data_IF_694378700402
#
_entry.id   IF_694378700402
#
_cell.length_a   1.000
_cell.length_b   1.000
_cell.length_c   1.000
_cell.angle_alpha   90.00
_cell.angle_beta   90.00
_cell.angle_gamma   90.00
#
_symmetry.space_group_name_H-M   'P 1'
#
loop_
_entity.id
_entity.type
_entity.pdbx_description
1 polymer ?
2 non-polymer ?
3 non-polymer ?
4 non-polymer ?
5 non-polymer ?
6 water ?
#
# COMPACT_ATOMS: atom_id res chain seq x y z
N UNK A 16 26.68 14.68 6.32
CA UNK A 16 27.66 15.64 5.81
C UNK A 16 26.98 17.02 5.67
N UNK A 17 27.80 18.05 5.56
CA UNK A 17 27.32 19.43 5.65
C UNK A 17 26.31 19.75 4.56
N UNK A 18 25.44 20.73 4.85
CA UNK A 18 24.64 21.38 3.82
C UNK A 18 25.51 22.44 3.12
N UNK A 19 25.57 22.42 1.79
CA UNK A 19 26.34 23.46 1.10
C UNK A 19 25.53 24.74 0.91
N UNK A 20 24.21 24.65 0.97
CA UNK A 20 23.32 25.80 0.87
C UNK A 20 21.89 25.32 0.99
N UNK A 21 20.95 26.25 0.81
CA UNK A 21 19.52 25.98 0.99
C UNK A 21 18.72 26.63 -0.13
N UNK A 22 17.92 25.80 -0.82
CA UNK A 22 17.16 26.25 -1.99
C UNK A 22 16.20 27.41 -1.66
N UNK A 23 15.62 27.44 -0.45
CA UNK A 23 14.63 28.47 -0.16
C UNK A 23 15.26 29.73 0.43
N UNK A 24 16.59 29.76 0.53
CA UNK A 24 17.34 30.99 0.77
C UNK A 24 17.93 31.55 -0.53
N UNK A 25 18.49 30.68 -1.37
CA UNK A 25 19.00 31.11 -2.67
C UNK A 25 17.88 31.46 -3.63
N UNK A 26 16.71 30.81 -3.50
CA UNK A 26 15.62 30.95 -4.45
C UNK A 26 14.29 30.71 -3.75
N UNK A 27 13.43 29.88 -4.32
CA UNK A 27 12.21 29.48 -3.65
C UNK A 27 11.93 28.02 -3.98
N UNK A 28 10.81 27.50 -3.48
CA UNK A 28 10.31 26.22 -3.94
C UNK A 28 10.02 26.35 -5.44
N UNK A 29 10.23 25.27 -6.19
CA UNK A 29 9.75 25.18 -7.58
C UNK A 29 8.24 24.88 -7.57
N UNK A 30 7.45 25.96 -7.65
CA UNK A 30 6.01 25.89 -7.44
C UNK A 30 5.32 25.06 -8.50
N UNK A 31 5.94 24.86 -9.67
CA UNK A 31 5.34 24.11 -10.76
C UNK A 31 5.77 22.64 -10.77
N UNK A 32 6.61 22.21 -9.83
CA UNK A 32 7.10 20.83 -9.82
C UNK A 32 5.92 19.88 -9.62
N UNK A 33 5.82 18.78 -10.38
CA UNK A 33 4.71 17.84 -10.18
C UNK A 33 4.58 17.36 -8.74
N UNK A 34 5.68 17.20 -8.04
CA UNK A 34 5.60 16.71 -6.66
C UNK A 34 5.21 17.81 -5.68
N UNK A 35 5.48 19.09 -5.99
CA UNK A 35 4.89 20.15 -5.18
C UNK A 35 3.39 20.18 -5.39
N UNK A 36 2.94 19.96 -6.63
CA UNK A 36 1.50 19.91 -6.87
C UNK A 36 0.86 18.73 -6.14
N UNK A 37 1.51 17.57 -6.15
CA UNK A 37 0.96 16.41 -5.42
C UNK A 37 0.96 16.64 -3.90
N UNK A 38 2.00 17.29 -3.39
CA UNK A 38 2.01 17.73 -1.98
C UNK A 38 0.83 18.62 -1.65
N UNK A 39 0.53 19.58 -2.53
CA UNK A 39 -0.57 20.51 -2.26
C UNK A 39 -1.88 19.74 -2.19
N UNK A 40 -2.06 18.78 -3.09
CA UNK A 40 -3.28 17.97 -3.10
C UNK A 40 -3.37 17.09 -1.85
N UNK A 41 -2.22 16.54 -1.43
CA UNK A 41 -2.17 15.73 -0.21
C UNK A 41 -2.66 16.51 1.01
N UNK A 42 -2.24 17.76 1.14
CA UNK A 42 -2.71 18.58 2.26
C UNK A 42 -4.24 18.82 2.18
N UNK A 43 -4.74 19.10 1.00
CA UNK A 43 -6.17 19.40 0.85
C UNK A 43 -7.02 18.17 1.10
N UNK A 44 -6.55 17.02 0.64
CA UNK A 44 -7.30 15.78 0.68
C UNK A 44 -6.88 14.86 1.81
N UNK A 45 -5.97 15.28 2.69
CA UNK A 45 -5.47 14.40 3.72
C UNK A 45 -5.85 14.80 5.13
N UNK A 46 -7.03 15.39 5.32
CA UNK A 46 -7.38 15.83 6.68
C UNK A 46 -7.98 14.72 7.53
N UNK A 47 -8.34 13.59 6.95
CA UNK A 47 -9.08 12.60 7.72
C UNK A 47 -8.25 12.12 8.90
N UNK A 48 -8.93 11.77 10.00
CA UNK A 48 -8.29 11.36 11.24
C UNK A 48 -8.90 10.02 11.67
N UNK A 49 -8.10 8.95 11.79
CA UNK A 49 -8.68 7.66 12.19
C UNK A 49 -9.37 7.71 13.52
N UNK A 50 -8.94 8.63 14.37
CA UNK A 50 -9.49 8.78 15.71
C UNK A 50 -10.93 9.26 15.71
N UNK A 51 -11.44 9.67 14.57
CA UNK A 51 -12.80 10.14 14.46
C UNK A 51 -13.76 9.08 13.93
N UNK A 52 -13.25 7.94 13.49
CA UNK A 52 -14.11 6.88 12.96
C UNK A 52 -14.83 6.20 14.11
N UNK A 53 -16.11 6.00 13.92
CA UNK A 53 -16.97 5.34 14.91
C UNK A 53 -16.97 3.85 14.62
N UNK A 54 -16.28 3.08 15.46
CA UNK A 54 -16.18 1.64 15.31
C UNK A 54 -17.19 0.89 16.19
N UNK A 55 -18.17 1.59 16.79
CA UNK A 55 -19.08 0.94 17.73
C UNK A 55 -19.89 -0.13 17.04
N UNK A 56 -20.38 0.15 15.83
CA UNK A 56 -21.16 -0.86 15.10
C UNK A 56 -20.28 -2.02 14.65
N UNK A 57 -18.99 -1.75 14.39
CA UNK A 57 -18.07 -2.80 13.99
C UNK A 57 -17.86 -3.81 15.12
N UNK A 58 -17.79 -3.32 16.36
CA UNK A 58 -17.65 -4.18 17.53
C UNK A 58 -18.86 -5.12 17.66
N UNK A 59 -20.05 -4.58 17.44
CA UNK A 59 -21.26 -5.39 17.52
C UNK A 59 -21.32 -6.41 16.40
N UNK A 60 -20.98 -5.99 15.18
CA UNK A 60 -20.93 -6.93 14.06
C UNK A 60 -19.99 -8.07 14.38
N UNK A 61 -18.76 -7.74 14.76
CA UNK A 61 -17.79 -8.80 15.00
C UNK A 61 -18.27 -9.74 16.10
N UNK A 62 -18.84 -9.19 17.18
CA UNK A 62 -19.31 -10.05 18.28
C UNK A 62 -20.47 -10.94 17.84
N UNK A 63 -21.34 -10.44 16.96
CA UNK A 63 -22.48 -11.21 16.49
C UNK A 63 -22.07 -12.43 15.67
N UNK A 64 -20.89 -12.41 15.08
CA UNK A 64 -20.46 -13.48 14.21
C UNK A 64 -20.11 -14.75 15.00
N UNK A 65 -20.28 -15.89 14.35
CA UNK A 65 -19.78 -17.15 14.87
C UNK A 65 -18.26 -17.14 14.80
N UNK A 66 -17.64 -18.08 15.52
CA UNK A 66 -16.19 -18.21 15.45
C UNK A 66 -15.72 -18.45 14.03
N UNK A 67 -16.47 -19.27 13.28
CA UNK A 67 -16.11 -19.56 11.89
C UNK A 67 -16.27 -18.33 11.01
N UNK A 68 -17.30 -17.52 11.25
CA UNK A 68 -17.44 -16.25 10.55
C UNK A 68 -16.36 -15.25 10.98
N UNK A 69 -16.08 -15.16 12.29
CA UNK A 69 -15.04 -14.25 12.79
C UNK A 69 -13.73 -14.42 12.02
N UNK A 70 -13.28 -15.65 11.84
CA UNK A 70 -12.00 -15.92 11.19
C UNK A 70 -11.95 -15.33 9.79
N UNK A 71 -13.08 -15.36 9.07
CA UNK A 71 -13.07 -15.05 7.64
C UNK A 71 -12.37 -13.73 7.33
N UNK A 72 -12.56 -12.71 8.16
CA UNK A 72 -12.07 -11.37 7.86
C UNK A 72 -10.63 -11.14 8.29
N UNK A 73 -10.08 -12.03 9.09
CA UNK A 73 -8.80 -11.71 9.74
C UNK A 73 -7.61 -11.83 8.78
N UNK A 74 -7.57 -12.80 7.84
CA UNK A 74 -6.38 -12.87 6.96
C UNK A 74 -6.10 -11.56 6.25
N UNK A 75 -7.15 -10.90 5.76
CA UNK A 75 -6.98 -9.67 4.99
C UNK A 75 -6.52 -8.53 5.90
N UNK A 76 -7.07 -8.47 7.11
CA UNK A 76 -6.65 -7.47 8.07
C UNK A 76 -5.20 -7.72 8.50
N UNK A 77 -4.81 -9.00 8.61
CA UNK A 77 -3.41 -9.31 8.93
C UNK A 77 -2.47 -8.85 7.83
N UNK A 78 -2.88 -9.01 6.59
CA UNK A 78 -2.04 -8.56 5.50
C UNK A 78 -1.89 -7.05 5.47
N UNK A 79 -2.98 -6.32 5.73
CA UNK A 79 -2.91 -4.87 5.71
C UNK A 79 -2.16 -4.30 6.89
N UNK A 80 -2.40 -4.82 8.10
CA UNK A 80 -1.77 -4.23 9.28
C UNK A 80 -0.26 -4.33 9.18
N UNK A 81 0.27 -5.52 8.87
CA UNK A 81 1.70 -5.64 8.66
C UNK A 81 2.18 -4.83 7.46
N UNK A 82 1.38 -4.79 6.39
CA UNK A 82 1.81 -4.07 5.20
C UNK A 82 1.93 -2.58 5.44
N UNK A 83 0.93 -2.00 6.12
CA UNK A 83 1.00 -0.58 6.42
C UNK A 83 2.12 -0.27 7.42
N UNK A 84 2.36 -1.18 8.36
CA UNK A 84 3.47 -0.96 9.27
C UNK A 84 4.82 -1.01 8.54
N UNK A 85 5.01 -2.02 7.67
CA UNK A 85 6.22 -2.09 6.86
C UNK A 85 6.44 -0.83 6.02
N UNK A 86 5.42 -0.36 5.28
CA UNK A 86 5.66 0.80 4.42
C UNK A 86 5.86 2.08 5.22
N UNK A 87 5.27 2.20 6.42
CA UNK A 87 5.58 3.35 7.29
C UNK A 87 7.07 3.38 7.63
N UNK A 88 7.65 2.25 8.00
CA UNK A 88 9.08 2.23 8.31
C UNK A 88 9.91 2.35 7.04
N UNK A 89 9.47 1.72 5.95
CA UNK A 89 10.36 1.49 4.82
C UNK A 89 10.36 2.63 3.79
N UNK A 90 9.51 3.64 3.93
CA UNK A 90 9.63 4.80 3.06
C UNK A 90 10.79 5.72 3.46
N UNK A 91 11.27 5.66 4.70
CA UNK A 91 12.30 6.61 5.14
C UNK A 91 13.55 6.64 4.26
N UNK A 92 14.09 5.50 3.77
CA UNK A 92 15.27 5.56 2.89
C UNK A 92 15.05 6.29 1.59
N UNK A 93 13.83 6.23 1.06
CA UNK A 93 13.52 6.97 -0.16
C UNK A 93 13.55 8.47 0.11
N UNK A 94 12.91 8.89 1.19
CA UNK A 94 12.97 10.29 1.57
C UNK A 94 14.41 10.76 1.75
N UNK A 95 15.25 9.93 2.40
CA UNK A 95 16.66 10.26 2.59
C UNK A 95 17.38 10.41 1.26
N UNK A 96 17.19 9.44 0.37
CA UNK A 96 17.95 9.44 -0.87
C UNK A 96 17.57 10.62 -1.75
N UNK A 97 16.27 10.92 -1.87
CA UNK A 97 15.90 12.10 -2.66
C UNK A 97 16.32 13.40 -1.95
N UNK A 98 16.28 13.43 -0.62
CA UNK A 98 16.80 14.62 0.08
C UNK A 98 18.25 14.88 -0.29
N UNK A 99 19.07 13.82 -0.30
CA UNK A 99 20.49 13.94 -0.57
C UNK A 99 20.75 14.32 -2.02
N UNK A 100 19.82 14.02 -2.92
CA UNK A 100 19.89 14.52 -4.28
C UNK A 100 19.36 15.94 -4.43
N UNK A 101 18.92 16.60 -3.36
CA UNK A 101 18.43 17.94 -3.51
C UNK A 101 17.02 18.07 -4.05
N UNK A 102 16.23 16.99 -4.09
CA UNK A 102 14.89 17.03 -4.68
C UNK A 102 13.90 17.46 -3.59
N UNK A 103 13.93 18.78 -3.30
CA UNK A 103 13.20 19.33 -2.16
C UNK A 103 11.69 19.12 -2.30
N UNK A 104 11.14 19.29 -3.50
CA UNK A 104 9.69 19.16 -3.66
C UNK A 104 9.24 17.71 -3.45
N UNK A 105 10.05 16.73 -3.91
CA UNK A 105 9.78 15.32 -3.60
C UNK A 105 9.72 15.10 -2.08
N UNK A 106 10.68 15.67 -1.35
CA UNK A 106 10.75 15.48 0.10
C UNK A 106 9.51 16.04 0.77
N UNK A 107 9.12 17.27 0.41
CA UNK A 107 7.89 17.84 0.95
C UNK A 107 6.72 16.90 0.74
N UNK A 108 6.56 16.38 -0.49
CA UNK A 108 5.47 15.45 -0.72
C UNK A 108 5.62 14.21 0.13
N UNK A 109 6.86 13.70 0.27
CA UNK A 109 7.05 12.46 1.01
C UNK A 109 6.70 12.61 2.49
N UNK A 110 6.76 13.84 3.04
CA UNK A 110 6.26 14.01 4.42
C UNK A 110 4.76 13.72 4.49
N UNK A 111 4.00 14.01 3.44
CA UNK A 111 2.58 13.63 3.47
C UNK A 111 2.42 12.13 3.29
N UNK A 112 3.27 11.53 2.46
CA UNK A 112 3.25 10.08 2.20
C UNK A 112 3.45 9.32 3.51
N UNK A 113 4.51 9.66 4.22
CA UNK A 113 4.86 9.01 5.48
C UNK A 113 3.76 9.17 6.53
N UNK A 114 3.21 10.38 6.64
CA UNK A 114 2.14 10.63 7.60
C UNK A 114 0.87 9.88 7.22
N UNK A 115 0.55 9.78 5.92
CA UNK A 115 -0.57 8.93 5.50
C UNK A 115 -0.41 7.52 6.06
N UNK A 116 0.77 6.93 5.86
CA UNK A 116 0.94 5.53 6.22
C UNK A 116 0.84 5.35 7.72
N UNK A 117 1.32 6.33 8.49
CA UNK A 117 1.13 6.29 9.95
C UNK A 117 -0.35 6.21 10.33
N UNK A 118 -1.18 7.01 9.69
CA UNK A 118 -2.62 6.95 9.91
C UNK A 118 -3.19 5.60 9.47
N UNK A 119 -2.63 4.99 8.43
CA UNK A 119 -3.13 3.68 8.00
C UNK A 119 -2.87 2.62 9.06
N UNK A 120 -1.65 2.59 9.59
CA UNK A 120 -1.32 1.71 10.70
C UNK A 120 -2.29 1.94 11.84
N UNK A 121 -2.51 3.21 12.17
CA UNK A 121 -3.39 3.58 13.27
C UNK A 121 -4.80 3.05 13.03
N UNK A 122 -5.31 3.24 11.82
CA UNK A 122 -6.67 2.84 11.50
C UNK A 122 -6.87 1.34 11.71
N UNK A 123 -6.02 0.50 11.13
CA UNK A 123 -6.22 -0.94 11.31
C UNK A 123 -6.04 -1.35 12.76
N UNK A 124 -5.08 -0.73 13.44
CA UNK A 124 -4.89 -1.10 14.83
C UNK A 124 -6.07 -0.66 15.68
N UNK A 125 -6.70 0.49 15.38
CA UNK A 125 -7.90 0.89 16.10
C UNK A 125 -9.03 -0.09 15.87
N UNK A 126 -9.17 -0.59 14.64
CA UNK A 126 -10.25 -1.54 14.36
C UNK A 126 -10.04 -2.82 15.17
N UNK A 127 -8.81 -3.32 15.17
CA UNK A 127 -8.51 -4.55 15.89
C UNK A 127 -8.81 -4.38 17.38
N UNK A 128 -8.40 -3.26 17.94
CA UNK A 128 -8.67 -2.98 19.35
C UNK A 128 -10.18 -2.92 19.59
N UNK A 129 -10.91 -2.20 18.74
CA UNK A 129 -12.33 -2.00 18.98
C UNK A 129 -13.12 -3.29 18.87
N UNK A 130 -12.75 -4.19 17.95
CA UNK A 130 -13.55 -5.41 17.79
C UNK A 130 -13.11 -6.53 18.73
N UNK A 131 -12.03 -6.33 19.47
CA UNK A 131 -11.64 -7.26 20.51
C UNK A 131 -10.58 -8.26 20.12
N UNK A 132 -9.80 -8.02 19.06
CA UNK A 132 -8.76 -8.93 18.63
C UNK A 132 -7.37 -8.34 18.74
N UNK A 133 -7.21 -7.23 19.46
CA UNK A 133 -5.89 -6.62 19.57
C UNK A 133 -4.87 -7.58 20.15
N UNK A 134 -5.30 -8.40 21.11
CA UNK A 134 -4.44 -9.37 21.78
C UNK A 134 -4.14 -10.61 20.94
N UNK A 135 -4.85 -10.80 19.82
CA UNK A 135 -4.61 -11.94 18.94
C UNK A 135 -3.44 -11.70 17.99
N UNK A 136 -2.56 -12.69 17.86
CA UNK A 136 -1.40 -12.57 16.98
C UNK A 136 -1.83 -13.01 15.59
N UNK A 137 -1.99 -12.06 14.68
CA UNK A 137 -2.46 -12.34 13.33
C UNK A 137 -1.34 -12.74 12.36
N UNK A 138 -0.11 -12.93 12.86
CA UNK A 138 1.02 -13.37 12.01
C UNK A 138 0.78 -14.75 11.41
N UNK A 139 -0.10 -15.56 11.99
CA UNK A 139 -0.40 -16.88 11.44
C UNK A 139 -0.87 -16.83 10.00
N UNK A 140 -1.39 -15.69 9.52
CA UNK A 140 -1.95 -15.60 8.19
C UNK A 140 -1.00 -14.98 7.17
N UNK A 141 0.30 -14.88 7.51
CA UNK A 141 1.35 -14.51 6.58
C UNK A 141 2.05 -15.80 6.14
N UNK A 142 1.86 -16.21 4.88
CA UNK A 142 2.53 -17.36 4.34
C UNK A 142 3.90 -16.96 3.78
N UNK A 143 4.62 -17.94 3.23
CA UNK A 143 5.99 -17.70 2.80
C UNK A 143 6.04 -16.63 1.72
N UNK A 144 5.03 -16.58 0.85
CA UNK A 144 5.07 -15.60 -0.24
C UNK A 144 4.90 -14.19 0.29
N UNK A 145 3.99 -14.02 1.25
CA UNK A 145 3.80 -12.71 1.86
C UNK A 145 5.09 -12.25 2.54
N UNK A 146 5.73 -13.13 3.31
CA UNK A 146 6.97 -12.81 4.01
C UNK A 146 8.08 -12.45 3.03
N UNK A 147 8.12 -13.09 1.87
CA UNK A 147 9.14 -12.74 0.90
C UNK A 147 8.97 -11.32 0.37
N UNK A 148 7.73 -10.84 0.24
CA UNK A 148 7.52 -9.48 -0.22
C UNK A 148 7.75 -8.50 0.90
N UNK A 149 7.04 -8.69 2.02
CA UNK A 149 6.95 -7.67 3.07
C UNK A 149 8.02 -7.77 4.14
N UNK A 150 8.43 -8.98 4.49
CA UNK A 150 9.49 -9.13 5.49
C UNK A 150 10.87 -9.01 4.87
N UNK A 151 11.00 -9.19 3.56
CA UNK A 151 12.33 -9.25 2.94
C UNK A 151 12.54 -8.30 1.77
N UNK A 152 11.85 -8.54 0.65
CA UNK A 152 12.18 -7.80 -0.58
C UNK A 152 11.91 -6.31 -0.44
N UNK A 153 10.82 -5.93 0.24
CA UNK A 153 10.52 -4.51 0.44
C UNK A 153 11.61 -3.85 1.27
N UNK A 154 11.92 -4.29 2.49
CA UNK A 154 12.98 -3.60 3.24
C UNK A 154 14.32 -3.68 2.55
N UNK A 155 14.64 -4.78 1.86
CA UNK A 155 15.94 -4.87 1.18
C UNK A 155 16.05 -3.78 0.13
N UNK A 156 15.02 -3.65 -0.70
CA UNK A 156 15.08 -2.70 -1.80
C UNK A 156 15.11 -1.26 -1.32
N UNK A 157 14.39 -0.94 -0.22
CA UNK A 157 14.38 0.44 0.25
C UNK A 157 15.69 0.78 0.98
N UNK A 158 16.16 -0.11 1.84
CA UNK A 158 17.38 0.17 2.61
C UNK A 158 18.60 0.30 1.74
N UNK A 159 18.60 -0.39 0.61
CA UNK A 159 19.66 -0.25 -0.37
C UNK A 159 19.94 1.21 -0.70
N UNK A 160 18.90 2.04 -0.76
CA UNK A 160 19.06 3.45 -1.15
C UNK A 160 20.00 4.22 -0.24
N UNK A 161 20.19 3.77 0.99
CA UNK A 161 21.13 4.44 1.89
C UNK A 161 22.57 4.39 1.37
N UNK A 162 22.94 3.35 0.60
CA UNK A 162 24.32 3.25 0.10
C UNK A 162 24.42 3.20 -1.40
N UNK A 163 23.29 3.14 -2.09
CA UNK A 163 23.24 3.01 -3.54
C UNK A 163 21.94 3.68 -4.01
N UNK A 164 22.05 4.91 -4.48
CA UNK A 164 20.93 5.67 -5.01
C UNK A 164 21.02 5.83 -6.52
N UNK A 165 21.65 4.84 -7.19
CA UNK A 165 21.71 4.80 -8.63
C UNK A 165 20.31 4.73 -9.24
N UNK A 166 20.15 5.12 -10.50
CA UNK A 166 18.84 4.99 -11.15
C UNK A 166 18.25 3.59 -11.06
N UNK A 167 19.08 2.56 -11.19
CA UNK A 167 18.61 1.18 -11.04
C UNK A 167 18.02 0.93 -9.66
N UNK A 168 18.73 1.35 -8.61
CA UNK A 168 18.25 1.15 -7.25
C UNK A 168 16.93 1.87 -7.01
N UNK A 169 16.81 3.12 -7.48
CA UNK A 169 15.59 3.91 -7.25
C UNK A 169 14.43 3.31 -8.00
N UNK A 170 14.66 2.88 -9.25
CA UNK A 170 13.60 2.18 -9.99
C UNK A 170 13.15 0.93 -9.26
N UNK A 171 14.08 0.17 -8.73
CA UNK A 171 13.69 -1.08 -8.09
C UNK A 171 12.86 -0.82 -6.83
N UNK A 172 13.24 0.21 -6.07
CA UNK A 172 12.55 0.54 -4.83
C UNK A 172 11.11 0.97 -5.12
N UNK A 173 10.93 1.86 -6.10
CA UNK A 173 9.60 2.31 -6.48
C UNK A 173 8.78 1.19 -7.09
N UNK A 174 9.40 0.27 -7.82
CA UNK A 174 8.65 -0.85 -8.36
C UNK A 174 8.10 -1.72 -7.25
N UNK A 175 8.97 -2.15 -6.31
CA UNK A 175 8.53 -3.02 -5.21
C UNK A 175 7.48 -2.31 -4.36
N UNK A 176 7.75 -1.07 -3.96
CA UNK A 176 6.91 -0.36 -3.00
C UNK A 176 5.65 0.16 -3.66
N UNK A 177 5.80 1.05 -4.64
CA UNK A 177 4.64 1.78 -5.16
C UNK A 177 3.86 0.96 -6.19
N UNK A 178 4.55 0.16 -7.02
CA UNK A 178 3.87 -0.50 -8.12
C UNK A 178 3.37 -1.89 -7.75
N UNK A 179 4.08 -2.61 -6.87
CA UNK A 179 3.66 -3.93 -6.42
C UNK A 179 2.89 -3.90 -5.10
N UNK A 180 3.54 -3.47 -4.02
CA UNK A 180 2.89 -3.49 -2.72
C UNK A 180 1.61 -2.62 -2.73
N UNK A 181 1.71 -1.38 -3.21
CA UNK A 181 0.59 -0.45 -3.25
C UNK A 181 -0.25 -0.64 -4.53
N UNK A 182 0.38 -0.56 -5.69
CA UNK A 182 -0.34 -0.50 -6.97
C UNK A 182 -0.98 -1.80 -7.40
N UNK A 183 -0.53 -2.92 -6.86
CA UNK A 183 -1.09 -4.23 -7.17
C UNK A 183 -1.79 -4.83 -5.95
N UNK A 184 -1.06 -5.02 -4.84
CA UNK A 184 -1.67 -5.71 -3.70
C UNK A 184 -2.64 -4.81 -2.93
N UNK A 185 -2.23 -3.60 -2.54
CA UNK A 185 -3.12 -2.76 -1.74
C UNK A 185 -4.43 -2.45 -2.50
N UNK A 186 -4.31 -2.09 -3.78
CA UNK A 186 -5.48 -1.74 -4.58
C UNK A 186 -6.44 -2.91 -4.65
N UNK A 187 -5.89 -4.11 -4.85
CA UNK A 187 -6.72 -5.30 -4.92
C UNK A 187 -7.32 -5.61 -3.56
N UNK A 188 -6.61 -5.30 -2.49
CA UNK A 188 -7.17 -5.47 -1.16
C UNK A 188 -8.34 -4.56 -0.88
N UNK A 189 -8.25 -3.29 -1.28
CA UNK A 189 -9.37 -2.37 -1.10
C UNK A 189 -10.57 -2.85 -1.90
N UNK A 190 -10.33 -3.29 -3.13
CA UNK A 190 -11.40 -3.82 -3.96
C UNK A 190 -12.04 -5.03 -3.29
N UNK A 191 -11.21 -5.92 -2.73
CA UNK A 191 -11.73 -7.14 -2.09
C UNK A 191 -12.60 -6.81 -0.89
N UNK A 192 -12.12 -5.92 -0.01
CA UNK A 192 -12.91 -5.45 1.13
C UNK A 192 -14.29 -5.01 0.71
N UNK A 193 -14.36 -4.16 -0.31
CA UNK A 193 -15.66 -3.63 -0.73
C UNK A 193 -16.54 -4.74 -1.28
N UNK A 194 -15.96 -5.60 -2.11
CA UNK A 194 -16.70 -6.66 -2.76
C UNK A 194 -17.37 -7.58 -1.76
N UNK A 195 -16.78 -7.73 -0.58
CA UNK A 195 -17.23 -8.71 0.40
C UNK A 195 -18.09 -8.02 1.46
N UNK A 196 -17.49 -7.12 2.23
CA UNK A 196 -18.17 -6.58 3.41
C UNK A 196 -19.09 -5.41 3.10
N UNK A 197 -18.85 -4.67 2.03
CA UNK A 197 -19.78 -3.60 1.71
C UNK A 197 -21.09 -4.20 1.25
N UNK A 198 -21.01 -5.28 0.48
CA UNK A 198 -22.14 -6.15 0.20
C UNK A 198 -22.88 -6.57 1.48
N UNK A 199 -22.14 -7.11 2.45
CA UNK A 199 -22.77 -7.66 3.64
C UNK A 199 -23.42 -6.61 4.53
N UNK A 200 -23.12 -5.32 4.34
CA UNK A 200 -23.48 -4.32 5.33
C UNK A 200 -22.71 -4.45 6.65
N UNK A 201 -21.55 -5.09 6.63
CA UNK A 201 -20.73 -5.33 7.81
C UNK A 201 -19.65 -4.28 7.90
N UNK A 202 -19.24 -3.97 9.13
CA UNK A 202 -18.03 -3.23 9.47
C UNK A 202 -18.03 -1.86 8.80
N UNK A 203 -19.03 -1.02 9.07
CA UNK A 203 -19.06 0.31 8.42
C UNK A 203 -17.85 1.19 8.74
N UNK A 204 -17.33 1.16 9.97
CA UNK A 204 -16.16 1.98 10.28
C UNK A 204 -14.93 1.54 9.51
N UNK A 205 -14.67 0.22 9.48
CA UNK A 205 -13.56 -0.25 8.68
C UNK A 205 -13.68 0.18 7.24
N UNK A 206 -14.88 0.08 6.67
CA UNK A 206 -15.04 0.44 5.26
C UNK A 206 -14.92 1.95 5.05
N UNK A 207 -15.30 2.75 6.03
CA UNK A 207 -14.99 4.18 5.94
C UNK A 207 -13.47 4.38 5.88
N UNK A 208 -12.77 3.69 6.74
CA UNK A 208 -11.32 3.76 6.74
C UNK A 208 -10.72 3.34 5.42
N UNK A 209 -11.25 2.26 4.82
CA UNK A 209 -10.76 1.76 3.54
C UNK A 209 -10.92 2.79 2.44
N UNK A 210 -12.06 3.48 2.40
CA UNK A 210 -12.26 4.56 1.44
C UNK A 210 -11.23 5.67 1.59
N UNK A 211 -10.93 6.09 2.82
CA UNK A 211 -9.87 7.06 3.02
C UNK A 211 -8.51 6.50 2.59
N UNK A 212 -8.18 5.25 2.94
CA UNK A 212 -6.90 4.69 2.54
C UNK A 212 -6.78 4.67 1.02
N UNK A 213 -7.82 4.23 0.35
CA UNK A 213 -7.78 4.09 -1.10
C UNK A 213 -7.59 5.46 -1.76
N UNK A 214 -8.13 6.53 -1.15
CA UNK A 214 -7.88 7.89 -1.66
C UNK A 214 -6.43 8.31 -1.46
N UNK A 215 -5.87 8.12 -0.26
CA UNK A 215 -4.46 8.40 -0.07
C UNK A 215 -3.61 7.65 -1.10
N UNK A 216 -3.97 6.40 -1.37
CA UNK A 216 -3.14 5.49 -2.15
C UNK A 216 -2.94 5.99 -3.55
N UNK A 217 -3.93 6.69 -4.10
CA UNK A 217 -3.78 7.27 -5.44
C UNK A 217 -2.57 8.17 -5.55
N UNK A 218 -2.29 8.96 -4.51
CA UNK A 218 -1.10 9.80 -4.52
C UNK A 218 0.18 9.00 -4.38
N UNK A 219 0.18 7.97 -3.53
CA UNK A 219 1.35 7.11 -3.37
C UNK A 219 1.74 6.46 -4.70
N UNK A 220 0.76 5.93 -5.40
CA UNK A 220 1.05 5.28 -6.68
C UNK A 220 1.53 6.33 -7.70
N UNK A 221 0.96 7.53 -7.67
CA UNK A 221 1.40 8.56 -8.59
C UNK A 221 2.85 8.99 -8.34
N UNK A 222 3.29 9.00 -7.07
CA UNK A 222 4.71 9.22 -6.77
C UNK A 222 5.58 8.17 -7.45
N UNK A 223 5.20 6.92 -7.35
CA UNK A 223 5.99 5.87 -7.93
C UNK A 223 6.04 5.98 -9.44
N UNK A 224 4.91 6.31 -10.06
CA UNK A 224 4.87 6.49 -11.53
C UNK A 224 5.78 7.63 -11.94
N UNK A 225 5.66 8.78 -11.27
CA UNK A 225 6.51 9.91 -11.58
C UNK A 225 7.98 9.54 -11.48
N UNK A 226 8.34 8.80 -10.42
CA UNK A 226 9.74 8.51 -10.12
C UNK A 226 10.32 7.55 -11.14
N UNK A 227 9.57 6.49 -11.46
CA UNK A 227 10.05 5.55 -12.45
C UNK A 227 10.10 6.22 -13.82
N UNK A 228 9.06 6.98 -14.18
CA UNK A 228 9.05 7.56 -15.52
C UNK A 228 10.19 8.58 -15.69
N UNK A 229 10.54 9.31 -14.63
CA UNK A 229 11.56 10.34 -14.85
C UNK A 229 12.93 9.70 -15.07
N UNK A 230 13.16 8.51 -14.51
CA UNK A 230 14.39 7.77 -14.77
C UNK A 230 14.36 7.10 -16.14
N UNK A 231 13.23 6.49 -16.49
CA UNK A 231 13.07 5.93 -17.84
C UNK A 231 13.24 7.00 -18.91
N UNK A 232 12.79 8.22 -18.63
CA UNK A 232 12.93 9.32 -19.57
C UNK A 232 14.40 9.63 -19.88
N UNK A 233 15.30 9.42 -18.91
CA UNK A 233 16.71 9.63 -19.17
C UNK A 233 17.30 8.58 -20.09
N UNK A 234 16.79 7.35 -20.05
CA UNK A 234 17.45 6.23 -20.72
C UNK A 234 16.43 5.10 -20.83
N UNK A 235 15.85 4.95 -22.01
CA UNK A 235 14.76 4.01 -22.20
C UNK A 235 15.15 2.57 -21.92
N UNK A 236 16.43 2.25 -21.70
CA UNK A 236 16.77 0.89 -21.28
C UNK A 236 16.34 0.60 -19.85
N UNK A 237 16.04 1.63 -19.06
CA UNK A 237 15.53 1.39 -17.71
C UNK A 237 14.11 0.86 -17.73
N UNK A 238 13.37 1.12 -18.81
CA UNK A 238 12.08 0.46 -19.00
C UNK A 238 12.19 -1.06 -18.87
N UNK A 239 13.21 -1.66 -19.49
CA UNK A 239 13.37 -3.11 -19.38
C UNK A 239 13.59 -3.55 -17.95
N UNK A 240 14.31 -2.75 -17.17
CA UNK A 240 14.54 -3.10 -15.77
C UNK A 240 13.24 -3.12 -14.99
N UNK A 241 12.42 -2.08 -15.19
CA UNK A 241 11.11 -1.97 -14.55
C UNK A 241 10.28 -3.21 -14.81
N UNK A 242 10.13 -3.61 -16.08
CA UNK A 242 9.36 -4.81 -16.40
C UNK A 242 9.97 -6.03 -15.71
N UNK A 243 11.29 -6.16 -15.78
CA UNK A 243 11.92 -7.30 -15.15
C UNK A 243 11.62 -7.34 -13.65
N UNK A 244 11.70 -6.19 -12.97
CA UNK A 244 11.46 -6.21 -11.52
C UNK A 244 10.00 -6.52 -11.19
N UNK A 245 9.05 -6.03 -12.00
CA UNK A 245 7.65 -6.43 -11.83
C UNK A 245 7.48 -7.95 -11.96
N UNK A 246 8.03 -8.55 -13.03
CA UNK A 246 7.88 -9.99 -13.23
C UNK A 246 8.60 -10.80 -12.15
N UNK A 247 9.73 -10.32 -11.62
CA UNK A 247 10.38 -11.07 -10.53
C UNK A 247 9.45 -11.27 -9.35
N UNK A 248 8.62 -10.28 -9.05
CA UNK A 248 7.79 -10.35 -7.85
C UNK A 248 6.43 -10.99 -8.09
N UNK A 249 5.99 -11.07 -9.34
CA UNK A 249 4.69 -11.69 -9.64
C UNK A 249 4.48 -13.04 -8.96
N UNK A 250 5.42 -13.99 -9.00
CA UNK A 250 5.15 -15.29 -8.33
C UNK A 250 4.78 -15.16 -6.86
N UNK A 251 5.33 -14.18 -6.17
CA UNK A 251 4.94 -14.06 -4.77
C UNK A 251 3.62 -13.34 -4.60
N UNK A 252 3.33 -12.39 -5.48
CA UNK A 252 2.03 -11.74 -5.49
C UNK A 252 0.94 -12.79 -5.61
N UNK A 253 1.00 -13.60 -6.65
CA UNK A 253 -0.08 -14.55 -6.91
C UNK A 253 -0.04 -15.69 -5.91
N UNK A 254 1.15 -16.07 -5.45
CA UNK A 254 1.22 -17.09 -4.42
C UNK A 254 0.54 -16.67 -3.14
N UNK A 255 0.64 -15.39 -2.80
CA UNK A 255 -0.13 -14.90 -1.67
C UNK A 255 -1.61 -14.86 -2.01
N UNK A 256 -1.97 -14.40 -3.22
CA UNK A 256 -3.38 -14.31 -3.59
C UNK A 256 -4.01 -15.71 -3.55
N UNK A 257 -3.32 -16.70 -4.14
CA UNK A 257 -3.81 -18.09 -4.11
C UNK A 257 -3.96 -18.61 -2.69
N UNK A 258 -3.08 -18.18 -1.78
CA UNK A 258 -3.18 -18.65 -0.39
C UNK A 258 -4.41 -18.07 0.28
N UNK A 259 -4.64 -16.77 0.11
CA UNK A 259 -5.84 -16.15 0.68
C UNK A 259 -7.10 -16.74 0.05
N UNK A 260 -7.01 -17.08 -1.24
CA UNK A 260 -8.15 -17.66 -1.92
C UNK A 260 -8.50 -19.01 -1.33
N UNK A 261 -7.49 -19.85 -1.11
CA UNK A 261 -7.68 -21.15 -0.52
C UNK A 261 -8.29 -21.04 0.88
N UNK A 262 -7.77 -20.12 1.70
CA UNK A 262 -8.40 -19.88 3.00
C UNK A 262 -9.86 -19.49 2.84
N UNK A 263 -10.16 -18.62 1.87
CA UNK A 263 -11.53 -18.21 1.65
C UNK A 263 -12.43 -19.38 1.26
N UNK A 264 -11.91 -20.30 0.44
CA UNK A 264 -12.72 -21.42 -0.03
C UNK A 264 -12.93 -22.46 1.08
N UNK A 265 -11.97 -22.59 1.99
CA UNK A 265 -12.15 -23.51 3.11
C UNK A 265 -13.09 -22.99 4.19
N UNK A 266 -13.17 -21.67 4.40
CA UNK A 266 -14.00 -21.11 5.46
C UNK A 266 -15.16 -20.32 4.83
N UNK A 267 -16.26 -21.03 4.55
CA UNK A 267 -17.36 -20.53 3.75
C UNK A 267 -18.49 -19.89 4.55
N UNK A 268 -18.44 -19.92 5.89
CA UNK A 268 -19.66 -19.65 6.66
C UNK A 268 -20.09 -18.19 6.58
N UNK A 269 -19.14 -17.24 6.51
CA UNK A 269 -19.55 -15.83 6.38
C UNK A 269 -20.27 -15.61 5.05
N UNK A 270 -19.75 -16.21 3.97
CA UNK A 270 -20.37 -16.08 2.66
C UNK A 270 -21.81 -16.61 2.69
N UNK A 271 -22.01 -17.78 3.28
CA UNK A 271 -23.34 -18.38 3.31
C UNK A 271 -24.30 -17.54 4.15
N UNK A 272 -23.88 -17.23 5.38
CA UNK A 272 -24.68 -16.41 6.29
C UNK A 272 -25.14 -15.12 5.62
N UNK A 273 -24.22 -14.40 4.98
CA UNK A 273 -24.54 -13.10 4.40
C UNK A 273 -24.92 -13.16 2.92
N UNK A 274 -25.12 -14.36 2.36
CA UNK A 274 -25.54 -14.51 0.96
C UNK A 274 -24.61 -13.75 0.01
N UNK A 275 -23.31 -13.91 0.23
CA UNK A 275 -22.30 -13.42 -0.69
C UNK A 275 -21.84 -14.57 -1.58
N UNK A 276 -22.08 -14.45 -2.89
CA UNK A 276 -21.38 -15.33 -3.85
C UNK A 276 -20.05 -14.61 -4.10
N UNK A 277 -19.06 -14.95 -3.26
CA UNK A 277 -17.71 -14.39 -3.36
C UNK A 277 -17.05 -14.99 -4.59
N UNK A 278 -16.78 -14.16 -5.59
CA UNK A 278 -16.20 -14.68 -6.83
C UNK A 278 -14.68 -14.58 -6.69
N UNK A 279 -14.07 -15.65 -6.16
CA UNK A 279 -12.62 -15.66 -6.01
C UNK A 279 -11.90 -15.61 -7.37
N UNK A 280 -12.51 -16.16 -8.40
CA UNK A 280 -11.87 -16.09 -9.72
C UNK A 280 -11.90 -14.66 -10.24
N UNK A 281 -12.95 -13.91 -9.91
CA UNK A 281 -12.98 -12.51 -10.32
C UNK A 281 -11.96 -11.67 -9.55
N UNK A 282 -11.78 -11.95 -8.25
CA UNK A 282 -10.76 -11.24 -7.49
C UNK A 282 -9.38 -11.51 -8.07
N UNK A 283 -9.13 -12.76 -8.47
CA UNK A 283 -7.84 -13.11 -9.02
C UNK A 283 -7.60 -12.36 -10.33
N UNK A 284 -8.65 -12.18 -11.12
CA UNK A 284 -8.48 -11.46 -12.38
C UNK A 284 -8.30 -9.97 -12.12
N UNK A 285 -8.83 -9.46 -11.01
CA UNK A 285 -8.59 -8.07 -10.67
C UNK A 285 -7.11 -7.83 -10.35
N UNK A 286 -6.50 -8.77 -9.61
CA UNK A 286 -5.07 -8.66 -9.30
C UNK A 286 -4.25 -8.70 -10.58
N UNK A 287 -4.50 -9.70 -11.45
CA UNK A 287 -3.77 -9.77 -12.72
C UNK A 287 -3.95 -8.46 -13.47
N UNK A 288 -5.17 -7.92 -13.45
CA UNK A 288 -5.46 -6.70 -14.19
C UNK A 288 -4.70 -5.51 -13.59
N UNK A 289 -4.63 -5.44 -12.26
CA UNK A 289 -3.88 -4.38 -11.60
C UNK A 289 -2.42 -4.39 -12.02
N UNK A 290 -1.78 -5.55 -11.90
CA UNK A 290 -0.38 -5.75 -12.25
C UNK A 290 -0.11 -5.29 -13.67
N UNK A 291 -0.94 -5.73 -14.61
CA UNK A 291 -0.76 -5.38 -16.01
C UNK A 291 -1.00 -3.89 -16.27
N UNK A 292 -2.00 -3.29 -15.61
CA UNK A 292 -2.21 -1.87 -15.89
C UNK A 292 -1.14 -0.99 -15.24
N UNK A 293 -0.51 -1.44 -14.15
CA UNK A 293 0.64 -0.68 -13.62
C UNK A 293 1.78 -0.68 -14.63
N UNK A 294 2.05 -1.84 -15.23
CA UNK A 294 3.07 -1.88 -16.28
C UNK A 294 2.78 -0.85 -17.37
N UNK A 295 1.51 -0.72 -17.77
CA UNK A 295 1.14 0.17 -18.86
C UNK A 295 1.16 1.64 -18.48
N UNK A 296 1.31 1.99 -17.20
CA UNK A 296 1.38 3.40 -16.84
C UNK A 296 2.81 3.94 -16.91
N UNK A 297 3.78 3.09 -17.27
CA UNK A 297 5.14 3.51 -17.55
C UNK A 297 5.34 3.42 -19.07
N UNK A 298 5.78 4.52 -19.68
CA UNK A 298 6.04 4.57 -21.10
C UNK A 298 7.53 4.33 -21.38
N UNK A 299 7.82 3.37 -22.26
CA UNK A 299 9.19 3.12 -22.66
C UNK A 299 9.82 4.35 -23.28
N UNK A 300 9.05 5.16 -24.00
CA UNK A 300 9.58 6.36 -24.62
C UNK A 300 9.22 7.57 -23.78
X LIG B 1 0.34 0.75 1.78
X LIG B 1 0.80 1.61 0.93
X LIG B 1 -0.27 0.96 2.85
X LIG B 1 0.60 -0.76 1.44
X LIG B 1 -0.36 -1.76 2.05
X LIG B 1 -0.07 -3.17 1.68
X LIG B 1 -1.24 -4.08 1.94
X LIG B 1 -0.91 -5.52 1.75
X LIG B 1 -2.05 -6.47 2.06
X LIG B 1 -3.09 -6.38 1.05
X LIG B 1 -3.91 -7.63 0.89
X LIG B 1 -3.88 -8.15 -0.56
X LIG B 1 -5.18 -8.75 -0.96
X LIG B 1 -5.23 -9.20 -2.41
X LIG B 1 -6.59 -9.81 -2.77
X LIG B 1 -6.65 -11.33 -2.71
X LIG B 1 -8.05 -11.93 -3.02
X LIG B 1 -8.65 -12.79 -1.87
X LIG B 1 1.64 -0.99 1.74
X LIG B 1 0.59 -0.86 0.34
X LIG B 1 -1.37 -1.49 1.75
X LIG B 1 -0.32 -1.64 3.14
X LIG B 1 0.81 -3.54 2.24
X LIG B 1 0.20 -3.22 0.62
X LIG B 1 -2.07 -3.82 1.26
X LIG B 1 -1.61 -3.93 2.95
X LIG B 1 -0.04 -5.78 2.39
X LIG B 1 -0.57 -5.68 0.71
X LIG B 1 -2.47 -6.23 3.05
X LIG B 1 -1.67 -7.51 2.12
X LIG B 1 -2.62 -6.14 0.07
X LIG B 1 -3.75 -5.54 1.28
X LIG B 1 -4.94 -7.42 1.18
X LIG B 1 -3.54 -8.40 1.57
X LIG B 1 -3.08 -8.91 -0.67
X LIG B 1 -3.63 -7.33 -1.25
X LIG B 1 -5.98 -8.02 -0.78
X LIG B 1 -5.40 -9.61 -0.30
X LIG B 1 -4.44 -9.94 -2.59
X LIG B 1 -5.02 -8.35 -3.07
X LIG B 1 -6.87 -9.48 -3.78
X LIG B 1 -7.35 -9.40 -2.10
X LIG B 1 -6.33 -11.67 -1.72
X LIG B 1 -5.92 -11.76 -3.42
X LIG B 1 -7.97 -12.54 -3.94
X LIG B 1 -8.74 -11.12 -3.27
X LIG B 1 -9.64 -13.19 -2.14
X LIG B 1 -8.78 -12.20 -0.95
X LIG B 1 -8.01 -13.65 -1.63
X LIG C 1 -1.08 2.46 3.39
X LIG D 1 4.25 -21.39 -3.00
X LIG E 1 0.50 3.62 0.47
#
# INVERSE_FOLDING_TARGET
>A
MAHHHHHHVDDDDKMVHHDGFQTVKATIDWEHPMFKLYEKAKRNGKWNPADIDFSQDQKDFASLTSEEKISALPLVAGFSAGDEAVTLDILPMAHALARQGRLEDVLFLTTFMHDEAKHVEMFSRWQQAVGIGQMDLSVFHNDHYKRIFYEALPEAMNRLYADDSPEAVIRAATVYNMIVEGTLAESGYYTFRQIYKKAGLFPGLLQGIDYLNMDEGRHIQFGIYTIQRIVNEDERYYELFIRYMDELWPHVIGYVDYLTELGKRQQQLARTYALEIDYDLLRHYVIKQFNLRKKQISRTKRVDVVEGLEKTAAES
>B hetero
1 PLM C1 O1 O2 C2 C3 C4 C5 C6 C7 C8 C9 CA CB CC CD CE CF CG H21 H22 H31 H32 H41 H42 H51 H52 H61 H62 H71 H72 H81 H82 H91 H92 HA1 HA2 HB1 HB2 HC1 HC2 HD1 HD2 HE1 HE2 HF1 HF2 HG1 HG2 HG3
>C hetero
1 MN3 MN
>D hetero
1 MN MN
>E hetero
1 FE FE
#
